data_IF_171603532223
#
_entry.id   IF_171603532223
#
_cell.length_a   1.000
_cell.length_b   1.000
_cell.length_c   1.000
_cell.angle_alpha   90.00
_cell.angle_beta   90.00
_cell.angle_gamma   90.00
#
_symmetry.space_group_name_H-M   'P 1'
#
loop_
_entity.id
_entity.type
_entity.pdbx_description
1 polymer ?
#
# COMPACT_ATOMS: atom_id res chain seq x y z
N UNK A 1 13.43 -2.95 -17.34
CA UNK A 1 12.73 -1.62 -17.08
C UNK A 1 12.87 -1.53 -15.64
N UNK A 2 13.15 0.04 -15.25
CA UNK A 2 12.95 0.30 -13.83
C UNK A 2 11.91 0.60 -13.32
N UNK A 3 11.49 0.18 -12.16
CA UNK A 3 10.03 0.29 -11.64
C UNK A 3 10.23 1.64 -10.23
N UNK A 4 9.73 2.81 -10.28
CA UNK A 4 9.39 3.28 -9.35
C UNK A 4 8.10 3.12 -8.41
N UNK A 5 8.30 2.28 -7.11
CA UNK A 5 6.79 1.72 -7.17
C UNK A 5 6.97 2.63 -5.57
N UNK A 6 5.64 2.92 -5.59
CA UNK A 6 5.02 3.70 -4.04
C UNK A 6 3.67 3.11 -3.56
N UNK A 7 4.21 2.40 -2.43
CA UNK A 7 3.62 1.29 -1.30
C UNK A 7 3.08 2.12 0.26
N UNK A 8 2.39 1.99 0.80
CA UNK A 8 2.14 2.36 2.13
C UNK A 8 2.36 1.94 3.30
N UNK A 9 2.34 0.13 2.99
CA UNK A 9 2.37 -1.05 3.84
C UNK A 9 3.31 -2.25 2.79
N UNK A 10 4.17 -2.90 3.84
CA UNK A 10 4.97 -3.85 3.54
C UNK A 10 5.20 -4.97 4.32
N UNK A 11 5.52 -6.15 4.04
CA UNK A 11 5.93 -7.45 4.54
C UNK A 11 7.20 -6.88 5.75
N UNK A 12 7.18 -7.15 6.65
CA UNK A 12 6.49 -7.99 8.22
C UNK A 12 5.27 -7.24 8.38
N UNK A 13 5.66 -6.09 8.20
CA UNK A 13 4.60 -5.04 8.64
C UNK A 13 3.36 -4.58 7.88
N UNK A 14 2.03 -5.90 8.58
CA UNK A 14 0.75 -6.14 7.54
C UNK A 14 -0.76 -5.41 8.18
N UNK A 15 -0.70 -4.58 8.19
CA UNK A 15 -2.09 -3.56 8.67
C UNK A 15 -3.03 -3.78 7.84
N UNK A 16 -2.84 -4.36 6.51
CA UNK A 16 -3.85 -4.63 5.51
C UNK A 16 -3.28 -5.72 4.25
N UNK A 17 -5.10 -6.04 3.61
CA UNK A 17 -4.26 -6.91 2.05
C UNK A 17 -3.39 -5.59 1.06
N UNK A 18 -3.48 -4.73 1.30
CA UNK A 18 -2.01 -3.77 0.56
C UNK A 18 -0.87 -4.05 0.88
N UNK A 19 -0.39 -4.47 1.68
CA UNK A 19 1.32 -5.07 2.29
C UNK A 19 1.27 -6.11 1.29
N UNK A 20 0.76 -7.39 1.37
CA UNK A 20 0.58 -8.89 0.72
C UNK A 20 0.55 -8.38 -0.70
N UNK A 21 -0.07 -7.18 -1.40
CA UNK A 21 -0.65 -7.47 -2.61
C UNK A 21 0.80 -6.57 -3.18
N UNK A 22 1.29 -5.38 -2.38
CA UNK A 22 2.25 -4.59 -3.12
C UNK A 22 3.42 -5.97 -3.11
N UNK A 23 3.70 -6.75 -2.21
CA UNK A 23 5.16 -7.98 -1.97
C UNK A 23 4.73 -9.00 -3.27
N UNK A 24 3.57 -9.38 -3.35
CA UNK A 24 3.57 -10.35 -4.52
C UNK A 24 3.38 -9.53 -5.91
N UNK A 25 3.29 -8.54 -6.00
CA UNK A 25 3.91 -7.61 -7.29
C UNK A 25 4.92 -7.48 -7.36
N UNK A 26 5.67 -6.71 -6.11
CA UNK A 26 7.29 -7.11 -6.50
C UNK A 26 7.61 -8.32 -6.91
N UNK A 27 7.14 -9.41 -6.27
CA UNK A 27 7.77 -10.43 -7.09
C UNK A 27 7.38 -10.91 -8.02
N UNK A 28 6.12 -10.92 -8.52
CA UNK A 28 5.63 -11.31 -9.79
C UNK A 28 6.58 -10.41 -10.75
N UNK A 29 7.27 -9.13 -10.58
CA UNK A 29 7.59 -8.37 -11.59
C UNK A 29 8.96 -8.70 -11.27
N UNK A 30 9.81 -8.95 -9.95
CA UNK A 30 11.17 -9.35 -10.18
C UNK A 30 11.44 -10.48 -10.86
N UNK A 31 10.19 -11.56 -11.11
CA UNK A 31 10.53 -12.33 -12.05
C UNK A 31 10.61 -12.42 -13.38
N UNK A 32 10.01 -10.98 -13.99
CA UNK A 32 10.57 -10.83 -14.83
C UNK A 32 11.46 -10.32 -15.73
N UNK A 33 12.01 -10.87 -16.95
CA UNK A 33 13.27 -10.56 -17.15
C UNK A 33 13.85 -8.89 -17.06
N UNK A 34 14.96 -8.20 -16.65
CA UNK A 34 15.22 -7.08 -16.98
C UNK A 34 14.23 -5.97 -16.38
N UNK A 35 13.81 -6.61 -15.16
CA UNK A 35 12.91 -5.83 -13.65
C UNK A 35 14.01 -5.39 -13.07
N UNK A 36 14.02 -3.73 -12.39
CA UNK A 36 14.73 -3.52 -11.15
C UNK A 36 13.36 -2.89 -10.96
N UNK A 37 12.89 -2.85 -9.37
CA UNK A 37 11.86 -3.00 -8.59
C UNK A 37 12.58 -1.77 -7.22
N UNK A 38 12.45 -0.47 -7.62
CA UNK A 38 12.33 0.45 -6.18
C UNK A 38 11.07 0.61 -5.42
N UNK A 39 11.04 0.21 -4.27
CA UNK A 39 9.51 0.34 -3.91
C UNK A 39 10.16 1.77 -2.71
N UNK A 40 9.32 2.50 -2.36
CA UNK A 40 8.91 3.76 -1.62
C UNK A 40 7.90 3.12 -0.71
N UNK A 41 8.10 3.66 0.77
CA UNK A 41 7.29 3.35 1.78
C UNK A 41 7.84 4.41 2.81
N UNK A 42 6.70 4.84 3.40
CA UNK A 42 6.26 5.99 4.74
C UNK A 42 7.35 5.95 5.58
N UNK A 43 7.53 4.69 6.48
CA UNK A 43 8.21 4.38 7.10
C UNK A 43 8.20 2.68 6.98
N UNK A 44 9.84 2.38 6.77
CA UNK A 44 9.60 1.01 6.77
C UNK A 44 10.62 1.25 8.21
N UNK A 45 10.57 0.37 8.71
CA UNK A 45 11.18 -0.99 10.21
C UNK A 45 12.79 -1.22 9.91
N UNK A 46 12.71 -2.01 8.71
CA UNK A 46 14.37 -2.25 8.54
C UNK A 46 14.44 -3.49 8.90
N UNK A 47 13.44 -4.35 8.12
CA UNK A 47 13.23 -6.05 8.80
C UNK A 47 12.33 -6.25 7.87
N UNK A 48 11.89 -5.32 6.58
CA UNK A 48 11.20 -5.65 5.52
C UNK A 48 12.08 -6.96 4.63
N UNK A 49 11.48 -7.22 4.20
CA UNK A 49 11.85 -8.26 2.75
C UNK A 49 12.72 -7.44 1.33
N UNK A 50 13.48 -7.74 1.25
CA UNK A 50 14.38 -6.70 0.12
C UNK A 50 14.47 -7.62 -1.07
N UNK A 51 13.96 -9.03 -0.87
CA UNK A 51 14.27 -9.93 -1.75
C UNK A 51 14.24 -9.49 -3.43
N UNK A 52 13.09 -8.69 -3.74
CA UNK A 52 12.39 -8.45 -4.60
C UNK A 52 12.53 -7.47 -5.23
N UNK A 53 12.89 -6.14 -4.05
CA UNK A 53 12.55 -4.70 -4.79
C UNK A 53 13.61 -4.06 -3.76
N UNK A 54 13.89 -3.12 -4.06
CA UNK A 54 15.13 -2.02 -3.12
C UNK A 54 14.03 -1.35 -2.54
N UNK A 55 14.62 -0.97 -1.11
CA UNK A 55 13.29 -0.35 -0.46
C UNK A 55 14.03 1.30 -0.30
N UNK A 56 13.56 2.37 -0.45
CA UNK A 56 13.70 3.71 0.06
C UNK A 56 12.54 3.64 0.83
N UNK A 57 12.95 4.31 2.64
CA UNK A 57 12.47 4.92 3.80
C UNK A 57 11.66 6.16 3.09
N UNK A 58 10.89 6.87 3.00
CA UNK A 58 10.42 8.11 2.83
C UNK A 58 11.32 9.07 3.96
N UNK A 59 10.50 8.52 5.38
CA UNK A 59 11.20 9.18 6.46
C UNK A 59 12.44 9.44 6.66
N UNK A 60 13.79 8.55 5.63
CA UNK A 60 15.09 9.12 5.81
C UNK A 60 15.42 9.68 4.15
N UNK A 61 14.55 10.48 3.46
CA UNK A 61 14.97 11.28 2.85
C UNK A 61 14.75 12.49 3.23
N UNK A 62 16.22 13.58 2.51
CA UNK A 62 16.06 14.82 3.19
C UNK A 62 15.24 15.61 2.37
N UNK A 63 14.30 16.42 3.04
CA UNK A 63 13.79 17.69 2.34
C UNK A 63 14.34 18.88 2.69
N UNK A 64 14.75 18.95 3.72
CA UNK A 64 15.49 20.10 4.38
C UNK A 64 17.78 19.92 4.66
N UNK A 65 18.11 20.96 4.29
CA UNK A 65 19.77 20.85 4.13
C UNK A 65 20.26 20.41 5.69
N UNK A 66 20.71 19.72 5.89
CA UNK A 66 21.27 19.71 7.33
C UNK A 66 23.26 19.40 6.95
N UNK A 67 23.85 19.88 7.59
CA UNK A 67 25.40 20.13 7.78
C UNK A 67 25.40 18.61 8.97
N UNK A 68 25.68 17.63 8.12
CA UNK A 68 25.67 16.20 8.54
C UNK A 68 26.73 14.99 8.35
N UNK A 69 27.74 14.77 9.08
CA UNK A 69 28.44 13.44 8.46
C UNK A 69 27.96 11.85 8.24
N UNK A 70 29.32 11.20 7.54
CA UNK A 70 28.70 10.39 6.93
C UNK A 70 28.24 9.07 7.81
N UNK A 71 29.20 9.30 8.64
CA UNK A 71 28.79 8.39 10.18
C UNK A 71 27.83 8.56 10.95
N UNK A 72 27.47 10.05 11.12
CA UNK A 72 26.33 10.21 11.79
C UNK A 72 24.78 9.71 10.95
N UNK A 73 24.49 10.11 9.49
CA UNK A 73 23.58 9.45 8.92
C UNK A 73 23.76 7.85 8.54
N UNK A 74 25.10 7.33 8.74
CA UNK A 74 25.40 6.22 8.52
C UNK A 74 24.41 4.81 9.87
N UNK A 75 24.67 6.04 10.87
CA UNK A 75 24.17 5.28 12.19
C UNK A 75 22.54 5.46 12.68
N UNK A 76 22.09 6.17 11.79
CA UNK A 76 20.49 6.44 11.52
C UNK A 76 19.74 5.86 10.64
N UNK A 77 20.00 5.62 9.51
CA UNK A 77 19.37 5.07 8.56
C UNK A 77 20.09 3.79 7.60
N UNK A 78 21.39 3.38 8.10
CA UNK A 78 21.99 2.01 7.38
C UNK A 78 20.99 0.80 7.54
N UNK A 79 20.10 0.81 8.34
CA UNK A 79 19.01 -0.47 8.44
C UNK A 79 17.89 -0.52 7.43
N UNK A 80 17.44 1.01 7.41
CA UNK A 80 16.19 1.35 6.60
C UNK A 80 17.18 1.79 4.75
N UNK A 81 18.01 2.29 4.76
CA UNK A 81 18.14 2.88 3.08
C UNK A 81 19.82 3.17 2.76
N UNK A 82 20.46 2.80 2.39
CA UNK A 82 21.78 2.97 1.70
C UNK A 82 22.15 4.34 2.09
N UNK A 83 23.35 4.54 3.16
CA UNK A 83 23.63 5.96 3.45
C UNK A 83 23.47 7.21 2.27
N UNK A 84 24.75 6.78 1.08
CA UNK A 84 24.97 7.23 -0.09
C UNK A 84 23.96 7.70 -0.03
N UNK A 85 22.42 7.19 -1.09
CA UNK A 85 21.44 7.73 -1.38
C UNK A 85 20.65 8.97 -0.48
N UNK A 86 20.79 8.83 1.37
CA UNK A 86 20.58 10.43 1.59
C UNK A 86 21.32 11.47 1.24
N UNK A 87 23.00 11.32 0.70
CA UNK A 87 23.07 12.31 -0.23
C UNK A 87 22.93 12.84 -1.68
N UNK A 88 22.89 12.00 -1.89
CA UNK A 88 22.05 11.83 -3.40
C UNK A 88 20.82 12.65 -3.40
N UNK A 89 20.21 12.44 -2.76
CA UNK A 89 18.39 12.94 -2.53
C UNK A 89 18.74 14.23 -1.61
N UNK A 90 19.65 14.54 -0.67
CA UNK A 90 19.97 15.76 -0.19
C UNK A 90 20.62 16.93 -1.17
N UNK A 91 21.09 16.32 -2.10
CA UNK A 91 22.15 17.08 -3.52
C UNK A 91 20.83 17.58 -4.55
N UNK A 92 19.62 17.31 -3.92
CA UNK A 92 18.34 17.62 -5.15
C UNK A 92 17.63 18.06 -4.67
N UNK A 93 17.35 18.66 -3.31
CA UNK A 93 16.39 19.91 -2.25
C UNK A 93 16.51 20.91 -3.37
N UNK A 94 15.02 20.79 -3.85
CA UNK A 94 14.79 22.20 -4.79
C UNK A 94 14.17 23.61 -3.92
N UNK A 95 13.89 23.22 -3.00
CA UNK A 95 12.50 24.04 -2.09
C UNK A 95 13.25 24.33 -0.81
N UNK A 96 13.44 25.28 0.04
CA UNK A 96 13.19 25.50 0.86
C UNK A 96 12.57 25.60 2.51
N UNK A 97 12.55 24.36 2.63
CA UNK A 97 11.41 23.96 3.52
C UNK A 97 11.56 24.31 5.33
N UNK A 98 12.51 25.17 5.23
CA UNK A 98 12.89 25.85 6.55
C UNK A 98 11.79 25.48 7.95
N UNK A 99 10.68 25.84 7.50
CA UNK A 99 9.25 26.02 8.15
C UNK A 99 8.59 24.47 8.25
N UNK A 100 9.26 23.66 7.84
CA UNK A 100 8.75 22.51 8.05
C UNK A 100 9.24 21.69 9.09
N UNK A 101 7.96 21.07 10.14
CA UNK A 101 8.78 19.93 10.87
C UNK A 101 9.46 19.10 10.42
N UNK A 102 11.41 19.10 10.69
CA UNK A 102 11.99 18.16 10.13
C UNK A 102 12.86 17.85 11.44
N UNK A 103 13.78 16.33 11.83
CA UNK A 103 14.32 15.89 12.43
C UNK A 103 15.60 16.99 12.03
N UNK A 104 16.63 16.44 12.61
CA UNK A 104 18.26 16.71 12.61
C UNK A 104 18.91 15.65 11.17
N UNK A 105 18.15 15.00 10.74
CA UNK A 105 18.73 14.81 9.48
C UNK A 105 17.69 15.43 8.08
N UNK A 106 17.38 16.26 8.61
CA UNK A 106 16.19 17.27 7.56
C UNK A 106 15.08 16.11 6.98
N UNK A 107 14.70 15.45 7.80
CA UNK A 107 13.73 14.49 7.38
C UNK A 107 12.79 14.36 7.88
N UNK A 108 11.62 14.44 6.99
CA UNK A 108 9.74 14.36 7.85
C UNK A 108 10.04 12.91 8.83
N UNK A 109 9.04 13.10 9.66
CA UNK A 109 8.88 11.69 10.63
C UNK A 109 7.49 11.49 10.47
N UNK A 110 7.20 9.83 9.80
CA UNK A 110 6.03 9.13 9.83
C UNK A 110 5.55 8.38 11.10
N UNK A 111 4.38 7.94 11.02
CA UNK A 111 4.17 7.26 12.54
C UNK A 111 4.15 5.82 11.97
N UNK A 112 3.94 5.62 10.56
CA UNK A 112 3.86 4.54 10.01
C UNK A 112 2.25 3.59 10.47
N UNK A 113 1.72 2.68 9.62
CA UNK A 113 0.49 2.61 9.24
C UNK A 113 -1.02 3.32 8.81
N UNK A 114 -1.95 3.69 10.05
CA UNK A 114 -3.16 4.68 9.67
C UNK A 114 -3.36 5.47 10.73
N UNK A 115 -2.39 6.23 10.64
CA UNK A 115 -2.59 7.49 11.74
C UNK A 115 -3.71 8.36 11.99
N UNK A 116 -4.15 9.32 12.86
CA UNK A 116 -4.90 10.30 12.77
C UNK A 116 -5.06 11.36 11.86
N UNK A 117 -3.77 11.65 11.94
CA UNK A 117 -2.88 12.24 10.82
C UNK A 117 -2.83 11.82 9.35
N UNK A 118 -3.24 10.99 9.10
CA UNK A 118 -3.27 10.16 7.56
C UNK A 118 -3.31 11.46 6.49
N UNK A 119 -4.01 12.03 6.04
CA UNK A 119 -3.92 13.52 5.15
C UNK A 119 -2.59 14.43 5.20
N UNK A 120 -2.09 14.29 6.38
CA UNK A 120 -0.79 15.21 6.66
C UNK A 120 0.05 13.95 6.15
N UNK A 121 0.26 13.17 6.35
CA UNK A 121 1.00 12.04 5.97
C UNK A 121 1.23 11.59 4.69
N UNK A 122 0.32 11.59 3.95
CA UNK A 122 0.17 11.61 2.66
C UNK A 122 1.25 12.73 1.48
N UNK A 123 0.28 14.07 2.06
CA UNK A 123 0.77 15.10 1.62
C UNK A 123 2.47 15.32 1.99
N UNK A 124 2.82 14.69 2.83
CA UNK A 124 4.42 14.65 3.40
C UNK A 124 5.00 13.67 2.34
N UNK A 125 4.47 12.57 2.17
CA UNK A 125 4.56 11.45 1.54
C UNK A 125 4.75 12.01 -0.19
N UNK A 126 3.70 12.57 -0.97
CA UNK A 126 4.00 13.54 -1.59
C UNK A 126 5.14 14.08 -2.11
N UNK A 127 5.72 15.14 -1.12
CA UNK A 127 6.57 16.16 -1.50
C UNK A 127 7.85 14.93 -1.84
N UNK A 128 8.09 14.20 -0.20
CA UNK A 128 9.48 13.80 -1.05
C UNK A 128 9.58 12.84 -1.75
N UNK A 129 8.19 12.27 -2.48
CA UNK A 129 8.51 11.52 -3.59
C UNK A 129 8.72 12.31 -5.10
N UNK A 130 8.85 13.74 -4.65
CA UNK A 130 9.24 14.92 -5.85
C UNK A 130 10.99 14.77 -5.86
N UNK A 131 11.06 14.37 -4.60
CA UNK A 131 12.71 14.89 -4.34
C UNK A 131 13.63 12.80 -4.64
N UNK A 132 12.50 12.23 -4.15
CA UNK A 132 13.55 10.66 -5.16
C UNK A 132 12.99 11.20 -6.49
N UNK A 133 11.97 11.24 -7.09
CA UNK A 133 11.63 11.06 -8.90
C UNK A 133 12.12 12.00 -9.28
N UNK A 134 13.35 13.16 -8.88
CA UNK A 134 14.13 13.76 -9.70
C UNK A 134 16.06 13.40 -9.13
N UNK A 135 15.94 12.77 -8.35
CA UNK A 135 17.35 11.91 -7.56
C UNK A 135 17.34 10.59 -8.31
N UNK A 136 16.64 9.88 -8.70
CA UNK A 136 16.72 8.44 -9.54
C UNK A 136 16.47 8.67 -10.74
N UNK A 137 17.19 7.58 -11.33
CA UNK A 137 16.92 6.87 -13.04
C UNK A 137 16.12 5.90 -12.79
N UNK A 138 14.64 5.92 -13.18
CA UNK A 138 13.65 5.22 -13.93
C UNK A 138 12.72 5.01 -15.35
N UNK A 139 11.77 4.47 -15.27
CA UNK A 139 11.10 4.40 -16.70
C UNK A 139 9.79 4.50 -16.30
N UNK A 140 9.45 3.99 -15.54
CA UNK A 140 7.62 3.85 -14.81
C UNK A 140 7.26 4.14 -13.84
N UNK A 141 6.54 5.09 -13.17
CA UNK A 141 5.68 5.27 -12.07
C UNK A 141 4.52 4.22 -11.61
N UNK A 142 4.81 3.44 -10.67
CA UNK A 142 3.61 2.57 -10.27
C UNK A 142 3.30 3.07 -8.70
N UNK A 143 2.02 3.32 -8.80
CA UNK A 143 1.77 4.13 -7.12
C UNK A 143 0.13 2.85 -6.88
N UNK A 144 0.14 2.34 -5.49
CA UNK A 144 -0.95 1.37 -5.11
C UNK A 144 -1.57 2.32 -4.22
N UNK A 145 -3.29 2.33 -4.83
CA UNK A 145 -4.32 2.90 -3.75
C UNK A 145 -4.17 4.69 -3.42
N UNK A 146 -4.78 5.13 -2.73
CA UNK A 146 -5.28 6.21 -2.54
C UNK A 146 -4.45 7.16 -2.13
N UNK A 147 -3.53 6.67 -1.61
CA UNK A 147 -2.81 7.33 -0.10
C UNK A 147 -1.25 7.59 -0.74
N UNK A 148 -1.29 6.68 -1.81
CA UNK A 148 0.36 6.61 -2.89
C UNK A 148 0.01 8.10 -3.65
N UNK A 149 -0.89 7.93 -4.12
CA UNK A 149 -1.62 8.58 -5.64
C UNK A 149 -0.91 9.74 -5.52
N UNK A 150 -1.01 11.08 -4.81
CA UNK A 150 -0.35 12.15 -4.69
C UNK A 150 1.05 12.33 -5.05
N UNK A 151 1.50 11.15 -4.65
CA UNK A 151 2.79 10.88 -4.54
C UNK A 151 3.50 10.61 -5.96
N UNK A 152 2.46 9.73 -6.33
CA UNK A 152 2.73 8.73 -8.14
C UNK A 152 2.57 10.44 -8.96
N UNK A 153 1.49 11.31 -8.72
CA UNK A 153 1.37 12.69 -9.43
C UNK A 153 2.70 13.63 -9.28
N UNK A 154 2.68 13.70 -8.23
CA UNK A 154 3.96 14.49 -7.81
C UNK A 154 5.50 14.08 -8.69
N UNK A 155 5.63 12.68 -8.33
CA UNK A 155 6.53 11.93 -9.43
C UNK A 155 6.85 12.25 -10.76
N UNK A 156 5.34 11.83 -11.18
CA UNK A 156 5.01 12.35 -12.84
C UNK A 156 5.43 13.79 -13.43
N UNK A 157 5.08 14.79 -12.90
CA UNK A 157 5.10 15.88 -12.61
C UNK A 157 7.02 16.75 -13.12
N UNK A 158 7.26 16.08 -11.96
CA UNK A 158 9.22 16.39 -11.64
C UNK A 158 9.92 15.44 -13.07
N UNK A 159 9.18 14.33 -13.46
CA UNK A 159 10.00 13.67 -13.99
C UNK A 159 9.77 13.47 -14.93
N UNK A 160 8.55 13.81 -15.53
CA UNK A 160 7.74 13.58 -17.12
C UNK A 160 7.87 12.10 -17.20
N UNK A 161 8.20 11.00 -16.40
CA UNK A 161 7.59 9.62 -16.66
C UNK A 161 6.42 9.18 -16.43
N UNK A 162 5.76 7.90 -17.52
CA UNK A 162 4.21 7.46 -17.43
C UNK A 162 3.84 7.24 -16.16
N UNK A 163 2.81 7.35 -15.42
CA UNK A 163 2.23 6.74 -13.74
C UNK A 163 1.24 6.03 -14.12
N UNK A 164 1.57 4.98 -14.10
CA UNK A 164 0.34 3.44 -13.84
C UNK A 164 -0.11 3.56 -11.97
N UNK A 165 -1.01 3.45 -11.98
CA UNK A 165 -1.80 3.54 -10.89
C UNK A 165 -2.54 2.30 -10.71
N UNK A 166 -2.57 1.39 -9.52
CA UNK A 166 -3.41 0.07 -8.81
C UNK A 166 -4.40 0.24 -7.55
N UNK A 167 -5.41 0.35 -8.60
CA UNK A 167 -6.93 0.39 -7.62
C UNK A 167 -7.03 -1.18 -7.18
N UNK A 168 -6.50 -1.31 -5.66
CA UNK A 168 -6.97 -2.21 -4.79
C UNK A 168 -8.43 -2.60 -4.30
N UNK A 169 -8.94 -1.16 -4.10
CA UNK A 169 -10.27 -0.95 -3.57
C UNK A 169 -10.85 0.38 -3.33
N UNK A 170 -11.67 1.14 -3.95
CA UNK A 170 -12.13 2.55 -4.00
C UNK A 170 -13.24 2.78 -2.54
N UNK A 171 -13.72 3.84 -2.58
CA UNK A 171 -13.87 4.68 -0.97
C UNK A 171 -15.68 4.05 -1.59
N UNK A 172 -15.76 3.76 -2.80
CA UNK A 172 -17.36 2.98 -2.56
C UNK A 172 -17.31 1.68 -2.14
N UNK A 173 -16.47 1.21 -2.22
CA UNK A 173 -16.01 -0.39 -1.43
C UNK A 173 -16.44 0.15 0.45
N UNK A 174 -15.05 0.73 0.45
CA UNK A 174 -14.73 1.06 1.79
C UNK A 174 -16.10 1.48 2.79
N UNK A 175 -16.94 2.10 2.09
CA UNK A 175 -18.24 2.93 2.59
C UNK A 175 -19.62 2.71 2.15
N UNK A 176 -19.81 1.63 1.83
CA UNK A 176 -20.60 1.14 1.37
C UNK A 176 -21.67 1.78 0.15
N UNK A 177 -21.20 2.58 -0.67
CA UNK A 177 -21.37 4.01 -1.50
C UNK A 177 -21.40 5.09 -0.49
N UNK A 178 -21.45 5.29 0.16
CA UNK A 178 -21.25 6.41 1.74
C UNK A 178 -20.04 7.52 1.39
N UNK A 179 -19.42 7.88 0.15
CA UNK A 179 -18.20 8.16 -0.53
C UNK A 179 -17.76 8.90 0.77
N UNK A 180 -17.19 8.81 1.40
CA UNK A 180 -16.25 10.27 1.65
C UNK A 180 -15.68 11.29 0.44
N UNK A 181 -15.77 12.75 0.81
CA UNK A 181 -15.53 13.79 -0.48
C UNK A 181 -14.35 13.55 -0.37
N UNK A 182 -13.14 13.82 0.53
CA UNK A 182 -11.92 14.28 0.42
C UNK A 182 -11.48 13.06 -0.33
N UNK A 183 -11.57 11.31 0.39
CA UNK A 183 -10.71 10.18 -0.52
C UNK A 183 -10.98 10.03 -1.82
N UNK A 184 -12.59 10.61 -1.94
CA UNK A 184 -12.90 10.40 -3.54
C UNK A 184 -12.03 11.63 -4.45
N UNK A 185 -12.27 12.52 -4.08
CA UNK A 185 -11.16 13.75 -4.51
C UNK A 185 -10.20 13.55 -4.87
N UNK A 186 -9.28 12.81 -3.88
CA UNK A 186 -8.05 12.26 -4.35
C UNK A 186 -7.73 11.37 -5.08
N UNK A 187 -8.62 10.05 -4.50
CA UNK A 187 -8.51 8.90 -5.81
C UNK A 187 -8.98 8.99 -7.28
N UNK A 188 -10.10 10.26 -7.35
CA UNK A 188 -10.16 10.93 -8.77
C UNK A 188 -9.23 11.71 -8.77
N UNK A 189 -8.53 12.56 -8.67
CA UNK A 189 -7.27 13.24 -9.12
C UNK A 189 -6.14 12.27 -8.92
N UNK A 190 -6.27 11.19 -8.71
CA UNK A 190 -5.04 10.09 -8.71
C UNK A 190 -5.69 9.89 -10.41
N UNK A 191 -6.46 8.92 -10.29
CA UNK A 191 -7.27 8.11 -11.81
C UNK A 191 -6.98 9.58 -12.88
N UNK A 192 -7.33 10.53 -12.91
CA UNK A 192 -7.20 11.72 -13.80
C UNK A 192 -6.10 11.77 -14.41
N UNK A 193 -4.80 12.05 -13.66
CA UNK A 193 -3.51 12.18 -14.20
C UNK A 193 -2.75 10.58 -14.68
N UNK A 194 -3.52 9.82 -14.17
CA UNK A 194 -2.87 8.39 -15.46
C UNK A 194 -3.08 7.84 -16.17
N UNK A 195 -1.61 7.61 -16.68
CA UNK A 195 -1.85 7.05 -18.01
C UNK A 195 -2.29 5.62 -18.07
N UNK A 196 -2.24 5.26 -17.06
CA UNK A 196 -2.89 3.46 -17.23
C UNK A 196 -3.91 3.64 -15.49
N UNK A 197 -4.47 2.29 -15.49
CA UNK A 197 -5.01 2.39 -14.21
C UNK A 197 -5.25 1.22 -14.12
N UNK A 198 -4.79 -0.04 -13.34
CA UNK A 198 -4.89 -1.07 -13.42
C UNK A 198 -5.71 -1.15 -12.25
N UNK A 199 -6.63 -2.24 -12.25
CA UNK A 199 -7.94 -2.28 -11.14
C UNK A 199 -7.77 -4.11 -11.05
N UNK A 200 -8.01 -4.94 -9.13
CA UNK A 200 -7.85 -5.90 -9.38
C UNK A 200 -9.37 -6.82 -9.74
N UNK A 201 -10.44 -6.44 -10.15
CA UNK A 201 -11.23 -6.83 -11.07
C UNK A 201 -12.09 -5.81 -11.77
N UNK A 202 -13.09 -6.76 -12.45
CA UNK A 202 -13.82 -5.94 -13.78
C UNK A 202 -14.49 -5.52 -12.58
N UNK A 203 -15.25 -5.80 -11.28
CA UNK A 203 -15.76 -4.83 -10.85
C UNK A 203 -15.39 -3.66 -10.71
N UNK A 204 -14.19 -3.58 -9.77
CA UNK A 204 -13.12 -2.37 -9.32
C UNK A 204 -13.28 -1.41 -10.91
N UNK A 205 -12.90 -2.40 -11.89
CA UNK A 205 -12.74 -1.60 -12.92
C UNK A 205 -13.78 -0.53 -13.62
N UNK A 206 -15.29 -1.43 -13.61
CA UNK A 206 -16.41 -0.89 -13.78
C UNK A 206 -17.13 0.08 -12.67
N UNK A 207 -16.84 0.00 -11.74
CA UNK A 207 -16.74 1.56 -10.40
C UNK A 207 -15.62 2.11 -10.98
N UNK A 208 -14.38 2.35 -11.39
CA UNK A 208 -13.92 3.24 -11.65
C UNK A 208 -14.22 4.44 -12.73
N UNK A 209 -14.74 3.24 -14.01
CA UNK A 209 -15.33 3.70 -15.45
C UNK A 209 -16.45 4.60 -15.28
N UNK A 210 -17.43 4.19 -14.18
CA UNK A 210 -18.90 4.42 -14.14
C UNK A 210 -18.81 5.54 -12.80
N UNK A 211 -18.11 5.34 -11.73
CA UNK A 211 -18.55 6.36 -10.24
C UNK A 211 -17.21 7.14 -10.64
N UNK A 212 -16.44 6.79 -11.02
CA UNK A 212 -14.91 8.60 -11.25
C UNK A 212 -15.05 8.60 -13.26
N UNK A 213 -15.70 8.61 -13.44
CA UNK A 213 -15.93 9.19 -15.33
C UNK A 213 -14.63 8.51 -16.05
N UNK A 214 -13.80 7.51 -15.85
CA UNK A 214 -12.38 7.04 -16.62
C UNK A 214 -12.96 6.64 -17.65
N UNK A 215 -11.68 7.49 -19.05
CA UNK A 215 -11.50 6.34 -19.43
C UNK A 215 -11.28 5.10 -19.75
N UNK A 216 -12.12 4.02 -20.59
CA UNK A 216 -12.04 2.51 -20.60
C UNK A 216 -10.95 2.57 -21.07
N UNK A 217 -10.35 3.20 -21.81
CA UNK A 217 -8.90 2.48 -23.01
C UNK A 217 -8.02 2.28 -21.66
N UNK A 218 -8.02 3.40 -20.61
CA UNK A 218 -6.69 3.31 -19.66
C UNK A 218 -7.21 2.33 -18.73
N UNK A 219 -8.21 1.79 -18.37
CA UNK A 219 -8.37 1.17 -17.41
C UNK A 219 -8.33 -0.47 -17.40
N UNK A 220 -7.35 -1.23 -16.73
CA UNK A 220 -6.92 -2.31 -17.30
C UNK A 220 -7.46 -3.10 -15.71
N UNK A 221 -8.26 -4.25 -16.07
CA UNK A 221 -8.42 -5.55 -15.27
C UNK A 221 -6.89 -6.60 -15.08
N UNK A 222 -6.42 -6.39 -13.71
CA UNK A 222 -5.43 -7.47 -13.10
C UNK A 222 -5.66 -7.62 -11.97
N UNK A 223 -5.91 -9.09 -12.25
CA UNK A 223 -6.58 -9.88 -11.05
C UNK A 223 -5.36 -10.29 -9.56
N UNK A 224 -5.34 -9.72 -8.64
CA UNK A 224 -4.58 -10.40 -7.44
C UNK A 224 -4.29 -11.90 -7.47
N UNK A 225 -3.70 -12.69 -6.78
CA UNK A 225 -2.97 -13.83 -6.90
C UNK A 225 -2.99 -13.99 -5.58
N UNK A 226 -2.71 -15.50 -5.77
CA UNK A 226 -2.33 -16.27 -3.93
C UNK A 226 -1.26 -17.42 -4.60
N UNK A 227 -0.56 -17.17 -3.89
CA UNK A 227 0.46 -18.24 -3.30
C UNK A 227 -0.18 -19.68 -3.34
N UNK A 228 0.77 -20.64 -3.77
CA UNK A 228 0.54 -21.58 -3.40
C UNK A 228 0.43 -22.26 -1.58
N UNK A 229 0.14 -22.89 -1.20
CA UNK A 229 -0.09 -23.56 -0.23
C UNK A 229 1.94 -23.98 0.30
N UNK A 230 2.95 -23.38 1.06
CA UNK A 230 3.72 -23.73 1.62
C UNK A 230 3.66 -25.20 1.79
N UNK A 231 4.50 -25.94 1.29
CA UNK A 231 4.63 -27.68 1.62
C UNK A 231 4.62 -27.58 3.00
N UNK A 232 4.99 -26.77 3.64
CA UNK A 232 5.31 -26.73 4.99
C UNK A 232 3.57 -26.58 6.00
N UNK A 233 2.75 -26.30 5.03
CA UNK A 233 1.16 -25.96 5.41
C UNK A 233 0.59 -27.04 4.80
N UNK A 234 1.07 -28.15 3.94
CA UNK A 234 0.28 -29.02 3.71
C UNK A 234 0.38 -30.21 4.51
N UNK A 235 1.52 -30.29 4.89
CA UNK A 235 1.93 -31.22 5.78
C UNK A 235 1.42 -31.04 7.51
N UNK A 236 0.24 -30.45 7.61
CA UNK A 236 -0.32 -29.29 8.72
C UNK A 236 -1.09 -30.62 8.95
N UNK A 237 -1.40 -31.85 9.96
CA UNK A 237 -2.76 -33.07 9.87
C UNK A 237 -3.88 -31.78 10.08
N UNK A 238 -4.64 -31.89 9.11
CA UNK A 238 -6.27 -31.60 9.63
C UNK A 238 -6.84 -31.69 10.23
N UNK A 239 -7.62 -31.27 11.20
CA UNK A 239 -8.02 -31.98 12.69
C UNK A 239 -8.84 -32.63 11.74
N UNK A 240 -8.85 -33.46 12.74
CA UNK A 240 -9.82 -34.72 12.65
C UNK A 240 -11.39 -34.24 12.51
N UNK A 241 -12.13 -33.86 11.62
CA UNK A 241 -13.31 -33.00 11.71
C UNK A 241 -14.85 -34.36 11.66
N UNK A 242 -14.04 -35.36 11.25
CA UNK A 242 -15.03 -36.39 11.34
C UNK A 242 -15.96 -36.80 12.53
N UNK A 243 -15.64 -35.89 13.07
CA UNK A 243 -16.93 -34.95 14.42
C UNK A 243 -18.03 -34.21 13.69
N UNK A 244 -19.28 -34.96 14.02
CA UNK A 244 -20.49 -34.33 13.28
C UNK A 244 -21.13 -33.25 13.17
N UNK A 245 -19.35 -32.19 13.92
CA UNK A 245 -19.71 -30.91 13.59
C UNK A 245 -19.11 -29.74 12.35
N UNK A 246 -19.43 -29.18 11.89
CA UNK A 246 -19.07 -27.86 10.57
C UNK A 246 -18.83 -27.09 11.03
N UNK A 247 -17.24 -26.55 10.93
CA UNK A 247 -16.77 -25.14 11.19
C UNK A 247 -17.27 -24.35 10.30
N UNK A 248 -17.74 -23.23 10.19
CA UNK A 248 -17.84 -22.00 9.00
C UNK A 248 -16.92 -20.53 9.75
N UNK A 249 -15.89 -20.38 8.78
CA UNK A 249 -15.05 -19.39 9.67
C UNK A 249 -15.02 -18.26 8.41
N UNK A 250 -14.81 -16.52 9.84
CA UNK A 250 -15.19 -15.52 8.94
C UNK A 250 -13.57 -15.39 9.04
N UNK A 251 -12.71 -15.08 8.26
CA UNK A 251 -11.11 -14.74 7.78
C UNK A 251 -11.25 -13.04 7.47
N UNK A 252 -10.68 -12.46 8.11
CA UNK A 252 -10.44 -10.89 8.16
C UNK A 252 -10.82 -9.63 8.77
N UNK A 253 -10.35 -8.64 8.46
CA UNK A 253 -10.89 -7.28 9.35
C UNK A 253 -12.63 -7.30 9.81
N UNK A 254 -12.28 -7.18 11.23
CA UNK A 254 -13.93 -6.80 11.49
C UNK A 254 -14.10 -5.18 11.24
N UNK A 255 -14.53 -4.98 9.95
CA UNK A 255 -14.99 -3.86 10.06
C UNK A 255 -15.97 -3.67 8.57
N UNK A 256 -16.70 -2.75 8.59
CA UNK A 256 -18.11 -2.38 7.85
C UNK A 256 -17.91 -3.13 6.68
N UNK A 257 -16.67 -2.70 5.96
CA UNK A 257 -16.09 -3.32 4.19
C UNK A 257 -16.28 -4.85 4.54
N UNK A 258 -15.86 -5.42 5.07
CA UNK A 258 -15.96 -7.05 5.57
C UNK A 258 -17.53 -7.67 5.51
N UNK A 259 -18.42 -6.91 6.33
CA UNK A 259 -19.59 -7.41 6.85
C UNK A 259 -19.65 -8.03 7.71
N UNK A 260 -19.26 -8.24 8.70
CA UNK A 260 -19.26 -8.86 9.69
C UNK A 260 -20.61 -9.34 10.34
N UNK A 261 -21.41 -8.30 10.19
CA UNK A 261 -22.97 -8.37 10.79
C UNK A 261 -23.69 -8.93 9.64
N UNK A 262 -23.28 -9.35 8.76
CA UNK A 262 -24.28 -10.37 7.58
C UNK A 262 -23.52 -11.60 7.96
N UNK A 263 -22.63 -12.07 8.33
CA UNK A 263 -22.17 -13.07 9.03
C UNK A 263 -22.45 -13.51 9.60
N UNK A 264 -22.79 -12.86 10.78
CA UNK A 264 -23.47 -13.25 12.35
C UNK A 264 -24.97 -12.99 11.82
N UNK A 265 -25.72 -12.45 11.22
CA UNK A 265 -26.98 -12.52 10.70
C UNK A 265 -27.01 -13.93 10.02
N UNK A 266 -26.55 -14.30 9.21
CA UNK A 266 -26.27 -15.65 8.77
C UNK A 266 -26.12 -17.31 9.41
N UNK A 267 -25.13 -16.78 10.36
CA UNK A 267 -25.05 -17.36 11.25
C UNK A 267 -26.14 -18.00 12.33
N UNK A 268 -26.52 -16.63 12.57
CA UNK A 268 -28.27 -16.94 13.59
C UNK A 268 -29.05 -17.69 12.36
N UNK A 269 -29.32 -17.55 11.45
CA UNK A 269 -30.88 -18.11 10.57
C UNK A 269 -29.95 -19.68 10.09
N UNK A 270 -28.76 -20.18 9.99
CA UNK A 270 -28.33 -21.46 9.98
C UNK A 270 -28.70 -22.35 11.13
N UNK A 271 -28.33 -21.44 12.58
CA UNK A 271 -28.57 -22.08 13.57
C UNK A 271 -29.88 -22.42 13.97
N UNK A 272 -30.85 -21.72 13.60
CA UNK A 272 -32.12 -21.98 13.74
C UNK A 272 -32.62 -23.58 12.76
N UNK A 273 -31.73 -23.66 12.30
CA UNK A 273 -32.07 -25.12 11.37
C UNK A 273 -31.72 -26.35 12.09
N UNK A 274 -30.50 -25.98 12.12
CA UNK A 274 -29.39 -27.21 12.75
C UNK A 274 -28.15 -26.36 13.61
N UNK A 275 -27.88 -27.44 14.45
CA UNK A 275 -27.15 -27.28 16.01
C UNK A 275 -25.63 -27.84 15.49
N UNK A 276 -25.36 -28.47 13.99
CA UNK A 276 -24.06 -29.67 13.87
C UNK A 276 -22.89 -28.48 13.42
N UNK A 277 -23.13 -27.28 13.71
CA UNK A 277 -21.99 -26.30 12.82
C UNK A 277 -21.76 -25.16 14.13
N UNK A 278 -20.66 -24.97 13.72
CA UNK A 278 -19.75 -23.71 14.75
C UNK A 278 -19.37 -22.96 14.09
N UNK A 279 -19.40 -21.83 14.09
CA UNK A 279 -19.05 -19.98 13.56
C UNK A 279 -18.15 -19.86 14.18
N UNK A 280 -16.88 -18.96 13.55
CA UNK A 280 -15.31 -18.70 14.59
C UNK A 280 -15.45 -17.05 13.25
N UNK A 281 -15.47 -16.40 14.45
CA UNK A 281 -14.09 -14.91 13.54
C UNK A 281 -13.12 -14.66 13.89
N UNK A 282 -12.54 -14.68 12.90
CA UNK A 282 -10.80 -14.27 13.49
C UNK A 282 -10.40 -13.22 12.64
N UNK A 283 -10.21 -12.16 13.44
CA UNK A 283 -9.80 -10.82 13.22
C UNK A 283 -9.92 -9.83 14.12
N UNK A 284 -9.19 -8.77 13.51
CA UNK A 284 -9.91 -7.69 14.87
C UNK A 284 -10.05 -6.35 13.38
N UNK A 285 -10.54 -5.42 14.07
CA UNK A 285 -11.57 -3.72 13.47
C UNK A 285 -11.85 -3.42 14.14
N UNK A 286 -12.76 -1.99 14.21
CA UNK A 286 -13.52 -0.81 14.56
C UNK A 286 -15.00 -1.70 14.74
N UNK A 287 -15.54 -2.74 13.95
CA UNK A 287 -17.01 -3.13 14.82
C UNK A 287 -16.63 -4.30 15.91
N UNK A 288 -15.53 -4.62 16.42
CA UNK A 288 -15.05 -5.73 17.43
C UNK A 288 -16.22 -5.74 18.74
N UNK A 289 -16.28 -4.49 18.97
CA UNK A 289 -17.63 -4.23 20.30
C UNK A 289 -19.27 -4.33 20.02
N UNK A 290 -19.23 -4.24 18.68
CA UNK A 290 -20.83 -4.07 18.36
C UNK A 290 -21.61 -5.58 18.24
#
# INVERSE_FOLDING_TARGET
>A
MKVLMFGWEYPPHVYGGLATANFGIAEGLHAQPDMDITLCLPKPWGDEDRTFAKIIGMNCVPIAYRDVNYDYVKDRISHIMEPELYYKFRDHIYADFNYMNVNDLGCMEFAGGYPSNLHEEINNYSIIAGVVARSMDFDIIHAHDWLTFPAGIHAKQVSGKPLCIHVHATDFDRSRGKVNPTVYSIEKNGMDNADCIMCVSELTRQTVINQYHQDPRKCFTVHNAVYPLRQELQDIPRPDHTGKEKVVTFLGRITMQKGPEYFVEAANMVLHRTRNVRFCMAGSGDMMDQ
#
